data_IF_745911186149
#
_entry.id   IF_745911186149
#
_cell.length_a   1.000
_cell.length_b   1.000
_cell.length_c   1.000
_cell.angle_alpha   90.00
_cell.angle_beta   90.00
_cell.angle_gamma   90.00
#
_symmetry.space_group_name_H-M   'P 1'
#
loop_
_entity.id
_entity.type
_entity.pdbx_description
1 polymer ?
#
# COMPACT_ATOMS: atom_id res chain seq x y z
N UNK A 1 -55.52 -50.21 40.49
CA UNK A 1 -55.51 -49.34 39.04
C UNK A 1 -53.83 -48.78 39.73
N UNK A 2 -53.19 -49.08 38.20
CA UNK A 2 -52.19 -48.82 37.96
C UNK A 2 -52.24 -47.02 37.65
N UNK A 3 -51.75 -46.54 38.36
CA UNK A 3 -51.40 -45.17 37.37
C UNK A 3 -50.55 -44.92 36.36
N UNK A 4 -51.02 -44.71 35.00
CA UNK A 4 -50.29 -44.76 34.19
C UNK A 4 -49.87 -43.06 33.70
N UNK A 5 -48.23 -42.93 34.05
CA UNK A 5 -47.57 -42.17 33.43
C UNK A 5 -47.54 -41.85 32.06
N UNK A 6 -48.45 -40.60 31.50
CA UNK A 6 -47.71 -40.14 30.47
C UNK A 6 -46.38 -39.47 30.28
N UNK A 7 -45.45 -39.81 29.26
CA UNK A 7 -43.90 -39.18 29.23
C UNK A 7 -44.25 -37.60 28.87
N UNK A 8 -43.93 -36.80 29.17
CA UNK A 8 -44.42 -35.01 28.87
C UNK A 8 -42.97 -35.40 27.88
N UNK A 9 -43.61 -35.19 26.77
CA UNK A 9 -42.71 -34.72 25.71
C UNK A 9 -42.36 -33.35 25.48
N UNK A 10 -41.03 -32.64 26.08
CA UNK A 10 -40.40 -31.65 25.85
C UNK A 10 -40.19 -31.16 24.49
N UNK A 11 -41.01 -30.83 23.83
CA UNK A 11 -40.57 -30.07 22.37
C UNK A 11 -39.74 -28.97 22.25
N UNK A 12 -38.48 -29.00 22.66
CA UNK A 12 -37.64 -27.92 21.81
C UNK A 12 -37.64 -27.62 20.95
N UNK A 13 -38.30 -26.05 20.99
CA UNK A 13 -38.64 -25.47 19.76
C UNK A 13 -36.93 -25.00 19.94
N UNK A 14 -35.99 -25.15 19.16
CA UNK A 14 -34.85 -24.43 18.40
C UNK A 14 -35.66 -23.22 17.92
N UNK A 15 -35.64 -21.68 18.63
CA UNK A 15 -35.73 -20.34 17.75
C UNK A 15 -34.82 -20.67 17.05
N UNK A 16 -35.25 -20.19 15.53
CA UNK A 16 -33.88 -19.78 14.58
C UNK A 16 -33.46 -18.79 15.11
N UNK A 17 -31.88 -18.37 14.85
CA UNK A 17 -31.10 -17.24 15.35
C UNK A 17 -31.45 -16.57 14.17
N UNK A 18 -32.47 -15.23 14.35
CA UNK A 18 -32.73 -14.86 13.45
C UNK A 18 -32.12 -13.11 13.80
N UNK A 19 -30.73 -13.26 14.48
CA UNK A 19 -30.04 -12.09 14.73
C UNK A 19 -30.07 -11.06 13.10
N UNK A 20 -30.11 -10.25 13.47
CA UNK A 20 -29.68 -8.88 12.16
C UNK A 20 -27.77 -9.51 12.06
N UNK A 21 -27.36 -9.85 10.97
CA UNK A 21 -26.17 -10.21 10.87
C UNK A 21 -25.52 -8.62 10.44
N UNK A 22 -24.33 -8.05 10.81
CA UNK A 22 -23.93 -6.52 10.76
C UNK A 22 -22.02 -7.19 10.25
N UNK A 23 -21.87 -5.94 9.52
CA UNK A 23 -20.28 -5.99 8.93
C UNK A 23 -19.65 -4.79 9.48
N UNK A 24 -18.81 -4.61 9.82
CA UNK A 24 -17.26 -3.71 10.51
C UNK A 24 -16.21 -3.66 10.21
N UNK A 25 -15.37 -2.79 9.90
CA UNK A 25 -16.22 -1.21 9.60
C UNK A 25 -16.70 -1.12 8.72
N UNK A 26 -17.56 -0.02 8.16
CA UNK A 26 -18.43 0.29 7.09
C UNK A 26 -17.98 1.20 6.33
N UNK A 27 -16.36 1.49 6.57
CA UNK A 27 -15.65 2.16 5.56
C UNK A 27 -14.29 1.35 5.74
N UNK A 28 -13.43 1.82 4.47
CA UNK A 28 -11.95 1.38 4.90
C UNK A 28 -11.04 2.43 4.64
N UNK A 29 -9.84 1.92 4.87
CA UNK A 29 -9.03 3.47 4.92
C UNK A 29 -8.13 3.21 3.21
N UNK A 30 -7.81 4.41 2.62
CA UNK A 30 -6.99 4.51 1.52
C UNK A 30 -5.91 3.33 1.21
N UNK A 31 -4.75 2.97 0.09
CA UNK A 31 -4.19 2.69 0.28
C UNK A 31 -3.23 3.37 -0.49
N UNK A 32 -1.65 3.27 -1.19
CA UNK A 32 -0.96 3.25 -2.03
C UNK A 32 -0.22 2.33 -2.46
N UNK A 33 -0.45 2.27 -4.21
CA UNK A 33 0.55 1.78 -4.76
C UNK A 33 1.89 0.93 -4.69
N UNK A 34 2.06 -0.50 -4.50
CA UNK A 34 3.31 -1.45 -4.12
C UNK A 34 3.44 -1.22 -2.47
N UNK A 35 2.46 -0.45 -1.78
CA UNK A 35 2.17 -0.52 -0.24
C UNK A 35 1.83 -1.57 0.49
N UNK A 36 2.35 -2.65 1.71
CA UNK A 36 0.98 -3.02 1.96
C UNK A 36 -0.52 -2.79 2.11
N UNK A 37 -0.91 -3.28 1.83
CA UNK A 37 -2.42 -3.21 1.94
C UNK A 37 -3.21 -4.41 3.02
N UNK A 38 -3.59 -4.01 4.24
CA UNK A 38 -4.00 -5.43 5.02
C UNK A 38 -4.96 -4.79 6.14
N UNK A 39 -6.60 -4.95 5.82
CA UNK A 39 -7.77 -4.49 6.36
C UNK A 39 -8.16 -5.90 6.64
N UNK A 40 -9.16 -6.07 7.92
CA UNK A 40 -10.10 -6.92 8.50
C UNK A 40 -12.03 -6.20 8.50
N UNK A 41 -12.65 -7.13 7.42
CA UNK A 41 -13.74 -6.78 7.86
C UNK A 41 -14.62 -7.82 8.73
N UNK A 42 -14.79 -7.66 9.64
CA UNK A 42 -15.71 -8.78 10.88
C UNK A 42 -17.42 -8.52 10.68
N UNK A 43 -17.44 -9.95 10.58
CA UNK A 43 -19.26 -10.32 11.13
C UNK A 43 -19.60 -10.12 12.82
N UNK A 44 -20.48 -9.52 12.77
CA UNK A 44 -21.01 -9.23 14.01
C UNK A 44 -22.45 -9.78 14.17
N UNK A 45 -22.95 -10.16 15.30
CA UNK A 45 -24.15 -10.70 15.34
C UNK A 45 -24.63 -11.91 14.59
N UNK A 46 -26.40 -12.02 14.63
CA UNK A 46 -26.22 -13.58 13.61
C UNK A 46 -25.76 -14.70 14.09
N UNK A 47 -25.42 -15.81 13.44
CA UNK A 47 -25.24 -17.39 13.95
C UNK A 47 -24.02 -17.26 13.01
N UNK A 48 -22.86 -18.48 13.13
CA UNK A 48 -21.63 -18.69 12.81
C UNK A 48 -21.80 -20.64 12.01
N UNK A 49 -21.42 -20.89 10.99
CA UNK A 49 -20.38 -20.04 10.29
C UNK A 49 -21.12 -19.05 9.26
N UNK A 50 -20.03 -18.06 8.90
CA UNK A 50 -20.59 -17.07 8.33
C UNK A 50 -20.21 -17.28 6.86
N UNK A 51 -21.15 -17.23 6.11
CA UNK A 51 -20.54 -17.40 4.35
C UNK A 51 -20.29 -15.82 3.79
N UNK A 52 -19.30 -15.48 2.76
CA UNK A 52 -19.20 -14.38 2.66
C UNK A 52 -18.71 -14.50 1.26
N UNK A 53 -18.77 -13.66 0.49
CA UNK A 53 -18.94 -13.21 -0.94
C UNK A 53 -18.44 -11.71 -0.69
N UNK A 54 -17.59 -11.65 -2.15
CA UNK A 54 -17.92 -10.08 -3.44
C UNK A 54 -19.01 -10.23 -3.95
N UNK A 55 -19.83 -9.49 -3.58
CA UNK A 55 -21.24 -8.92 -3.93
C UNK A 55 -21.16 -8.74 -5.73
N UNK A 56 -20.23 -7.28 -5.62
CA UNK A 56 -20.29 -7.00 -6.62
C UNK A 56 -18.88 -5.96 -7.18
N UNK A 57 -18.70 -5.46 -7.86
CA UNK A 57 -17.20 -4.87 -8.47
C UNK A 57 -15.97 -5.75 -8.19
N UNK A 58 -15.23 -4.72 -8.16
CA UNK A 58 -13.34 -5.91 -7.55
C UNK A 58 -12.91 -5.06 -7.41
N UNK A 59 -11.70 -5.83 -5.90
CA UNK A 59 -10.99 -5.71 -4.99
C UNK A 59 -9.95 -4.86 -5.67
N UNK A 60 -9.04 -4.15 -5.30
CA UNK A 60 -7.97 -3.33 -5.77
C UNK A 60 -6.88 -4.53 -6.22
N UNK A 61 -6.36 -4.31 -7.88
CA UNK A 61 -5.49 -5.23 -8.48
C UNK A 61 -4.62 -5.60 -7.07
N UNK A 62 -3.76 -6.94 -6.53
CA UNK A 62 -2.94 -7.00 -6.39
C UNK A 62 -3.54 -7.38 -4.66
N UNK A 63 -4.79 -6.79 -4.29
CA UNK A 63 -5.40 -7.20 -2.80
C UNK A 63 -6.08 -8.61 -3.54
N UNK A 64 -6.27 -9.12 -2.11
CA UNK A 64 -7.13 -10.76 -2.21
C UNK A 64 -7.51 -10.52 -1.41
N UNK A 65 -8.75 -11.11 -0.94
CA UNK A 65 -9.67 -11.58 -0.05
C UNK A 65 -9.62 -13.02 0.69
N UNK A 66 -9.63 -13.15 2.06
CA UNK A 66 -9.50 -14.55 2.86
C UNK A 66 -10.40 -14.28 3.70
N UNK A 67 -10.72 -15.63 4.00
CA UNK A 67 -11.89 -15.53 4.78
C UNK A 67 -10.96 -16.29 6.16
N UNK A 68 -11.48 -15.67 7.34
CA UNK A 68 -10.80 -16.06 8.35
C UNK A 68 -10.75 -17.98 8.67
N UNK A 69 -10.08 -18.51 9.32
CA UNK A 69 -10.78 -20.28 9.92
C UNK A 69 -11.99 -19.77 10.85
N UNK A 70 -11.95 -18.98 11.20
CA UNK A 70 -13.04 -19.03 12.35
C UNK A 70 -14.64 -18.80 11.40
N UNK A 71 -14.49 -18.54 10.18
CA UNK A 71 -15.33 -17.80 8.94
C UNK A 71 -15.89 -15.99 10.14
N UNK A 72 -15.31 -15.34 10.61
CA UNK A 72 -15.99 -14.27 11.31
C UNK A 72 -15.50 -13.62 11.15
N UNK A 73 -14.18 -13.35 9.92
CA UNK A 73 -13.44 -12.07 9.30
C UNK A 73 -13.53 -12.31 7.77
N UNK A 74 -13.29 -11.12 6.94
CA UNK A 74 -12.52 -11.01 5.86
C UNK A 74 -11.66 -10.49 5.68
N UNK A 75 -10.48 -10.44 5.29
CA UNK A 75 -9.12 -10.20 5.39
C UNK A 75 -8.60 -9.90 3.79
N UNK A 76 -8.71 -8.58 3.47
CA UNK A 76 -8.30 -8.06 2.28
C UNK A 76 -6.54 -7.48 2.83
N UNK A 77 -5.97 -8.77 1.87
CA UNK A 77 -4.51 -8.46 1.91
C UNK A 77 -3.93 -9.05 0.70
N UNK A 78 -2.76 -7.97 0.49
CA UNK A 78 -1.73 -7.28 -0.73
C UNK A 78 -1.19 -6.13 -0.71
N UNK A 79 -0.55 -6.23 -1.65
CA UNK A 79 0.28 -5.44 -2.83
C UNK A 79 -0.81 -4.44 -3.33
N UNK A 80 -1.55 -3.51 -3.38
CA UNK A 80 -2.31 -2.78 -4.87
C UNK A 80 -1.24 -2.55 -5.76
N UNK A 81 -1.34 -2.90 -7.21
CA UNK A 81 -0.79 -2.70 -8.45
C UNK A 81 -1.05 -1.42 -9.25
N UNK A 82 -1.93 -0.83 -9.00
CA UNK A 82 -2.71 0.11 -9.93
C UNK A 82 -3.37 1.04 -9.31
N UNK A 83 -3.34 2.37 -9.29
CA UNK A 83 -3.51 4.14 -9.13
C UNK A 83 -4.80 3.92 -9.53
N UNK A 84 -6.07 3.74 -8.84
CA UNK A 84 -7.34 4.11 -9.26
C UNK A 84 -8.39 4.10 -7.60
N UNK A 85 -9.65 4.31 -8.42
CA UNK A 85 -10.82 4.14 -7.24
C UNK A 85 -11.36 2.96 -7.57
N UNK A 86 -11.59 2.16 -6.65
CA UNK A 86 -12.44 0.70 -6.57
C UNK A 86 -13.01 0.45 -5.62
N UNK A 87 -14.70 0.13 -5.92
CA UNK A 87 -15.79 0.40 -5.59
C UNK A 87 -16.46 -1.25 -5.18
N UNK A 88 -16.53 -1.88 -4.33
CA UNK A 88 -17.04 -3.20 -4.16
C UNK A 88 -17.99 -3.44 -3.18
N UNK A 89 -18.85 -4.28 -3.29
CA UNK A 89 -19.65 -4.93 -2.27
C UNK A 89 -19.51 -6.28 -1.52
N UNK A 90 -19.21 -6.08 -0.14
CA UNK A 90 -18.72 -7.38 0.87
C UNK A 90 -20.40 -7.65 1.08
N UNK A 91 -20.81 -8.99 1.10
CA UNK A 91 -22.14 -9.50 1.21
C UNK A 91 -21.63 -10.77 2.98
N UNK A 92 -21.73 -11.10 3.30
CA UNK A 92 -22.09 -11.88 4.44
C UNK A 92 -23.41 -12.46 4.56
N UNK A 93 -23.79 -13.57 4.87
CA UNK A 93 -25.26 -14.48 5.22
C UNK A 93 -24.41 -15.86 6.48
N UNK A 94 -24.91 -15.32 7.57
CA UNK A 94 -24.94 -16.26 8.83
C UNK A 94 -25.74 -17.25 8.13
N UNK A 95 -25.76 -18.44 9.28
CA UNK A 95 -26.35 -19.74 9.31
C UNK A 95 -27.61 -19.72 9.36
N UNK A 96 -28.37 -18.99 10.04
CA UNK A 96 -30.17 -18.81 10.31
C UNK A 96 -30.05 -17.51 9.32
N UNK A 97 -29.77 -17.71 7.64
CA UNK A 97 -30.10 -16.91 6.61
C UNK A 97 -30.40 -15.62 7.17
N UNK A 98 -29.74 -14.94 8.19
CA UNK A 98 -29.63 -13.25 7.97
C UNK A 98 -28.08 -12.85 7.16
N UNK A 99 -28.97 -11.63 6.50
CA UNK A 99 -27.58 -11.33 5.43
C UNK A 99 -27.62 -9.93 5.81
N UNK A 100 -26.28 -9.18 5.52
CA UNK A 100 -25.88 -8.52 5.91
C UNK A 100 -24.92 -7.92 4.29
N UNK A 101 -25.00 -6.68 3.20
CA UNK A 101 -23.95 -6.29 2.58
C UNK A 101 -23.76 -4.71 2.44
N UNK A 102 -22.54 -4.62 2.75
CA UNK A 102 -21.70 -3.52 2.91
C UNK A 102 -20.79 -2.88 1.57
N UNK A 103 -21.19 -1.75 0.79
CA UNK A 103 -20.81 -0.95 0.06
C UNK A 103 -19.54 -0.36 0.53
N UNK A 104 -18.22 -0.54 -0.05
CA UNK A 104 -16.96 -0.32 0.22
C UNK A 104 -16.44 0.74 -1.12
N UNK A 105 -15.61 1.55 -1.23
CA UNK A 105 -15.15 2.65 -1.90
C UNK A 105 -13.58 2.73 -1.05
N UNK A 106 -12.64 2.48 -1.73
CA UNK A 106 -11.03 2.45 -1.76
C UNK A 106 -10.41 3.03 -2.80
N UNK A 107 -9.89 4.33 -2.55
CA UNK A 107 -8.94 4.73 -3.41
C UNK A 107 -7.94 4.49 -3.14
N UNK A 108 -6.63 3.41 -4.12
CA UNK A 108 -5.73 3.33 -4.68
C UNK A 108 -4.65 4.57 -5.13
N UNK A 109 -3.82 5.28 -4.58
CA UNK A 109 -3.08 6.72 -4.71
C UNK A 109 -1.79 6.02 -5.46
N UNK A 110 -1.69 6.68 -6.63
CA UNK A 110 -0.30 6.54 -6.93
C UNK A 110 1.60 6.66 -5.86
N UNK A 111 2.66 6.17 -6.13
CA UNK A 111 3.33 6.68 -5.67
C UNK A 111 3.74 7.95 -6.43
N UNK A 112 3.72 9.06 -5.46
CA UNK A 112 4.73 10.35 -6.07
C UNK A 112 5.70 9.87 -6.94
N UNK A 113 6.13 10.11 -8.28
CA UNK A 113 7.33 10.39 -8.83
C UNK A 113 7.99 12.07 -8.15
N UNK A 114 8.76 11.67 -7.29
CA UNK A 114 9.89 12.75 -7.43
C UNK A 114 10.82 12.97 -8.38
N UNK A 115 10.96 14.12 -8.54
CA UNK A 115 12.35 14.31 -8.99
C UNK A 115 13.16 15.24 -8.44
N UNK A 116 14.63 15.73 -8.34
CA UNK A 116 15.47 16.40 -7.67
C UNK A 116 16.48 17.29 -9.01
N UNK A 117 15.88 18.27 -9.21
CA UNK A 117 17.07 19.05 -10.41
C UNK A 117 17.78 19.55 -9.70
N UNK A 118 18.63 19.21 -10.29
CA UNK A 118 20.32 19.66 -10.04
C UNK A 118 20.51 20.64 -11.34
N UNK A 119 21.11 21.78 -10.34
CA UNK A 119 21.84 22.69 -11.48
C UNK A 119 22.84 23.21 -10.66
N UNK A 120 24.08 23.31 -11.07
CA UNK A 120 26.00 23.71 -10.35
C UNK A 120 26.65 25.22 -11.25
N UNK A 121 27.36 25.59 -10.96
CA UNK A 121 28.04 27.17 -11.56
C UNK A 121 29.51 26.03 -12.61
N UNK A 122 29.52 26.13 -13.81
CA UNK A 122 30.80 25.41 -14.31
C UNK A 122 31.73 26.03 -13.68
N UNK A 123 32.98 24.91 -13.93
CA UNK A 123 34.09 24.97 -13.55
C UNK A 123 34.63 25.80 -14.53
N UNK A 124 35.51 26.32 -13.92
CA UNK A 124 36.20 27.66 -14.88
C UNK A 124 37.65 27.13 -15.64
N UNK A 125 37.75 25.72 -15.40
CA UNK A 125 39.17 25.16 -15.63
C UNK A 125 38.80 25.05 -17.07
N UNK A 126 39.83 25.26 -18.26
CA UNK A 126 39.64 25.28 -19.55
C UNK A 126 39.67 23.97 -20.28
N UNK A 127 40.28 22.83 -19.53
CA UNK A 127 40.09 20.95 -19.74
C UNK A 127 39.07 20.49 -19.22
N UNK A 128 37.87 21.17 -18.53
CA UNK A 128 36.95 20.33 -18.35
C UNK A 128 36.03 19.88 -20.00
N UNK A 129 35.98 18.22 -19.14
CA UNK A 129 35.27 17.46 -20.49
C UNK A 129 33.79 17.28 -19.89
N UNK A 130 33.91 17.51 -18.29
CA UNK A 130 31.95 17.17 -18.10
C UNK A 130 31.84 17.03 -16.58
N UNK A 131 31.16 16.90 -16.33
CA UNK A 131 30.96 16.25 -14.93
C UNK A 131 30.17 15.20 -14.12
N UNK A 132 30.68 14.76 -12.96
CA UNK A 132 29.71 13.29 -12.51
C UNK A 132 29.41 13.81 -11.45
N UNK A 133 28.06 13.36 -11.33
CA UNK A 133 26.95 13.73 -10.17
C UNK A 133 27.01 12.24 -9.27
N UNK A 134 26.76 12.53 -7.80
CA UNK A 134 26.92 11.78 -6.68
C UNK A 134 25.82 12.19 -5.66
N UNK A 135 25.29 10.74 -5.35
CA UNK A 135 24.74 10.96 -4.12
C UNK A 135 24.36 9.91 -3.33
N UNK A 136 24.28 10.57 -1.75
CA UNK A 136 24.56 9.71 -0.69
C UNK A 136 23.39 10.13 0.24
N UNK A 137 23.08 9.32 1.26
CA UNK A 137 22.37 9.06 2.47
C UNK A 137 22.71 10.47 3.49
N UNK A 138 24.10 10.62 3.34
CA UNK A 138 24.73 11.21 4.81
C UNK A 138 25.61 12.32 4.30
N UNK A 139 26.13 12.62 3.20
CA UNK A 139 27.07 13.34 3.13
C UNK A 139 28.48 13.03 2.90
N UNK A 140 28.44 11.67 3.42
CA UNK A 140 29.70 11.29 3.40
C UNK A 140 30.47 9.81 2.40
N UNK A 141 29.24 9.29 2.27
CA UNK A 141 29.08 7.67 1.57
C UNK A 141 28.55 8.33 -0.02
N UNK A 142 28.82 8.00 -0.89
CA UNK A 142 28.52 8.70 -2.44
C UNK A 142 28.67 7.58 -3.07
N UNK A 143 27.62 7.21 -4.25
CA UNK A 143 27.18 7.00 -5.48
C UNK A 143 27.56 7.54 -6.41
N UNK A 144 28.19 7.24 -7.41
CA UNK A 144 27.45 8.21 -8.76
C UNK A 144 26.69 8.05 -9.39
N UNK A 145 25.92 8.63 -10.23
CA UNK A 145 24.36 8.83 -10.44
C UNK A 145 24.22 8.95 -11.66
N UNK A 146 25.40 9.53 -12.39
CA UNK A 146 24.68 9.27 -13.94
C UNK A 146 25.56 8.48 -14.22
N UNK A 147 25.35 7.70 -15.61
CA UNK A 147 26.45 6.41 -16.37
C UNK A 147 27.21 6.93 -17.25
N UNK A 148 27.41 8.14 -17.69
CA UNK A 148 28.37 8.74 -18.47
C UNK A 148 28.95 10.28 -18.01
N UNK A 149 30.17 10.67 -18.64
CA UNK A 149 30.11 12.41 -18.20
C UNK A 149 29.14 13.38 -18.56
N UNK A 150 28.98 13.72 -17.94
CA UNK A 150 27.80 14.97 -18.75
C UNK A 150 28.36 16.06 -19.15
N UNK A 151 27.94 17.18 -20.12
CA UNK A 151 28.38 18.18 -20.43
C UNK A 151 27.72 19.30 -19.93
N UNK A 152 26.22 19.00 -19.46
CA UNK A 152 25.40 20.15 -18.68
C UNK A 152 25.95 19.43 -17.37
N UNK A 153 25.53 21.02 -17.07
CA UNK A 153 25.31 21.73 -15.75
C UNK A 153 24.12 21.21 -14.71
N UNK A 154 23.39 20.91 -15.75
CA UNK A 154 22.06 20.55 -15.37
C UNK A 154 21.32 18.87 -15.15
N UNK A 155 20.69 18.11 -14.00
CA UNK A 155 20.47 16.93 -13.93
C UNK A 155 19.80 16.87 -13.04
N UNK A 156 18.89 15.73 -13.89
CA UNK A 156 17.68 15.71 -13.11
C UNK A 156 17.58 13.93 -12.86
N UNK A 157 17.89 13.66 -11.34
CA UNK A 157 17.47 12.41 -10.66
C UNK A 157 15.40 11.89 -10.28
N UNK A 158 15.36 11.32 -11.03
CA UNK A 158 13.77 10.88 -10.84
C UNK A 158 13.88 9.67 -10.42
N UNK A 159 15.16 8.79 -9.59
CA UNK A 159 15.51 7.35 -8.67
C UNK A 159 15.25 8.04 -7.38
N UNK A 160 14.71 9.49 -6.70
CA UNK A 160 14.22 9.46 -5.32
C UNK A 160 12.93 8.32 -4.72
N UNK A 161 12.94 8.42 -3.45
CA UNK A 161 12.56 7.79 -2.85
C UNK A 161 11.45 8.56 -2.07
N UNK A 162 9.77 8.29 -1.76
CA UNK A 162 9.44 9.41 -0.72
C UNK A 162 9.67 8.90 0.62
N UNK A 163 9.64 10.19 1.42
CA UNK A 163 10.18 10.30 2.94
C UNK A 163 11.37 10.21 2.78
N UNK A 164 12.32 10.22 1.91
CA UNK A 164 14.04 10.10 2.05
C UNK A 164 14.45 11.66 1.77
N UNK A 165 16.13 11.39 2.75
CA UNK A 165 16.86 12.46 2.62
C UNK A 165 18.25 11.90 1.92
N UNK A 166 18.38 12.90 0.74
CA UNK A 166 19.52 12.68 -0.30
C UNK A 166 20.18 13.59 -0.15
N UNK A 167 21.99 13.71 -0.46
CA UNK A 167 22.62 14.01 -0.42
C UNK A 167 23.36 14.36 -1.79
N UNK A 168 24.25 15.61 -2.29
CA UNK A 168 24.31 15.82 -3.62
C UNK A 168 25.62 16.14 -3.76
N UNK A 169 26.57 15.84 -4.34
CA UNK A 169 27.84 16.52 -4.70
C UNK A 169 27.86 16.07 -6.46
N UNK A 170 28.69 17.27 -6.90
CA UNK A 170 29.37 17.14 -8.76
C UNK A 170 31.16 17.34 -8.52
N UNK A 171 31.57 16.32 -9.11
CA UNK A 171 32.37 16.67 -9.97
C UNK A 171 33.14 17.54 -10.95
N UNK A 172 33.88 18.04 -11.22
CA UNK A 172 34.40 18.23 -12.43
C UNK A 172 35.63 16.75 -13.37
N UNK A 173 35.34 16.79 -14.33
CA UNK A 173 35.94 15.81 -14.96
C UNK A 173 36.77 16.51 -16.47
N UNK A 174 38.51 16.36 -16.90
CA UNK A 174 38.39 16.42 -17.27
C UNK A 174 39.15 15.77 -18.52
N UNK A 175 39.17 16.01 -19.66
CA UNK A 175 39.54 15.50 -20.85
C UNK A 175 40.79 14.32 -21.09
N UNK A 176 41.82 14.30 -19.64
CA UNK A 176 42.41 12.96 -19.47
C UNK A 176 41.61 12.17 -18.32
N UNK A 177 40.28 12.22 -18.42
CA UNK A 177 38.73 11.42 -17.50
C UNK A 177 39.32 11.46 -15.86
N UNK A 178 40.56 12.52 -15.31
CA UNK A 178 40.62 12.74 -14.01
C UNK A 178 39.28 13.72 -13.49
N UNK A 179 38.88 13.35 -11.96
CA UNK A 179 38.48 14.17 -11.18
C UNK A 179 38.35 14.88 -10.80
N UNK A 180 38.11 16.05 -10.33
CA UNK A 180 38.20 17.02 -8.67
C UNK A 180 38.27 16.63 -7.71
N UNK A 181 38.20 17.08 -6.67
CA UNK A 181 37.33 17.27 -5.45
C UNK A 181 35.66 17.54 -5.67
N UNK A 182 34.78 16.38 -4.67
CA UNK A 182 33.52 17.24 -4.59
C UNK A 182 33.03 18.14 -4.43
N UNK A 183 32.15 18.76 -5.04
CA UNK A 183 31.60 19.84 -4.41
C UNK A 183 30.80 20.08 -2.97
N UNK A 184 30.80 21.29 -2.66
CA UNK A 184 30.05 21.01 -1.41
C UNK A 184 28.68 20.38 -1.32
N UNK A 185 28.74 19.60 -0.58
CA UNK A 185 27.07 18.39 -0.56
C UNK A 185 25.55 19.78 -0.08
N UNK A 186 24.93 19.46 -0.92
CA UNK A 186 23.27 19.95 -0.93
C UNK A 186 22.30 19.26 -0.67
N UNK A 187 21.77 19.32 -0.11
CA UNK A 187 20.39 18.46 0.93
C UNK A 187 18.90 18.62 0.19
N UNK A 188 18.24 17.34 -0.21
CA UNK A 188 16.84 17.11 -0.32
C UNK A 188 16.49 16.04 0.15
N UNK A 189 15.33 16.87 0.94
CA UNK A 189 14.52 15.77 1.28
C UNK A 189 13.20 15.91 0.45
N UNK A 190 12.84 14.29 0.43
CA UNK A 190 11.79 14.06 -0.77
C UNK A 190 10.57 13.83 0.18
N UNK A 191 9.08 14.60 0.16
CA UNK A 191 7.99 14.52 0.96
C UNK A 191 7.28 13.30 0.96
#
# INVERSE_FOLDING_TARGET
MKPFLLPLLLIFFAFPCMANVSLTPTSLPNGTVETSYSEVIKARNGCTPYKWAIASGALPAGVTAKVSSTTTSLDLVGKPTTAATYSFAVKVTGCGGGVSQVSYKVVIQGTANHVVDLSWKASTSSDVAGYNVYRGPDGSTWKKINPSVIASTLYDDSTVANGSTYYYATTAVDTEGRESSKSIAVIAVIP
#
